data_IF_955031487629
#
_entry.id   IF_955031487629
#
_cell.length_a   1.000
_cell.length_b   1.000
_cell.length_c   1.000
_cell.angle_alpha   90.00
_cell.angle_beta   90.00
_cell.angle_gamma   90.00
#
_symmetry.space_group_name_H-M   'P 1'
#
loop_
_entity.id
_entity.type
_entity.pdbx_description
1 polymer ?
#
# COMPACT_ATOMS: atom_id res chain seq x y z
N UNK A 1 4.99 -17.22 96.43
CA UNK A 1 4.39 -16.11 96.37
C UNK A 1 5.11 -15.32 95.40
N UNK A 2 3.75 -15.22 94.62
CA UNK A 2 3.57 -14.42 93.21
C UNK A 2 3.99 -13.45 93.32
N UNK A 3 4.22 -12.47 91.98
CA UNK A 3 4.04 -11.98 90.99
C UNK A 3 4.53 -11.45 89.72
N UNK A 4 3.47 -11.20 88.70
CA UNK A 4 3.83 -10.71 87.58
C UNK A 4 4.76 -9.38 87.49
N UNK A 5 5.13 -9.26 86.29
CA UNK A 5 4.86 -7.88 85.46
C UNK A 5 6.21 -8.52 84.30
N UNK A 6 5.65 -8.84 83.14
CA UNK A 6 4.85 -8.28 81.65
C UNK A 6 5.72 -7.22 81.49
N UNK A 7 6.78 -7.51 80.26
CA UNK A 7 5.79 -7.09 79.05
C UNK A 7 6.40 -5.46 78.03
N UNK A 8 7.26 -5.39 77.89
CA UNK A 8 7.13 -4.08 77.56
C UNK A 8 8.15 -3.89 76.78
N UNK A 9 9.46 -4.75 76.48
CA UNK A 9 10.42 -4.88 75.65
C UNK A 9 10.68 -5.49 74.02
N UNK A 10 9.38 -6.44 74.32
CA UNK A 10 9.78 -7.41 72.78
C UNK A 10 8.36 -6.80 72.07
N UNK A 11 7.95 -5.91 72.48
CA UNK A 11 6.78 -5.02 71.07
C UNK A 11 7.32 -4.19 70.33
N UNK A 12 8.40 -3.55 70.46
CA UNK A 12 9.16 -2.41 70.17
C UNK A 12 9.84 -2.90 68.94
N UNK A 13 10.37 -4.28 68.97
CA UNK A 13 11.50 -4.82 67.72
C UNK A 13 10.05 -5.46 66.17
N UNK A 14 9.15 -5.67 67.04
CA UNK A 14 8.04 -5.61 65.66
C UNK A 14 7.34 -4.65 65.08
N UNK A 15 8.03 -3.03 65.73
CA UNK A 15 7.56 -1.92 64.97
C UNK A 15 8.49 -1.63 64.11
N UNK A 16 9.76 -1.93 63.92
CA UNK A 16 10.28 -1.27 63.02
C UNK A 16 10.14 -1.95 61.87
N UNK A 17 9.65 -2.63 61.22
CA UNK A 17 9.66 -3.05 60.06
C UNK A 17 8.50 -3.08 58.88
N UNK A 18 8.12 -2.25 59.21
CA UNK A 18 6.50 -1.83 58.26
C UNK A 18 6.42 -0.48 57.70
N UNK A 19 7.51 -0.02 57.46
CA UNK A 19 7.81 1.55 56.79
C UNK A 19 8.87 1.60 55.44
N UNK A 20 9.08 0.60 54.82
CA UNK A 20 9.17 1.02 53.15
C UNK A 20 7.93 0.44 52.65
N UNK A 21 6.69 1.14 52.37
CA UNK A 21 5.67 0.64 51.47
C UNK A 21 6.14 1.91 50.18
N UNK A 22 7.07 1.16 49.45
CA UNK A 22 7.35 1.82 48.18
C UNK A 22 5.93 2.18 47.56
N UNK A 23 5.43 3.70 47.40
CA UNK A 23 4.27 4.25 46.53
C UNK A 23 4.66 3.76 44.87
N UNK A 24 4.59 2.82 44.34
CA UNK A 24 4.66 2.59 43.14
C UNK A 24 3.45 3.07 42.44
N UNK A 25 3.72 4.30 42.35
CA UNK A 25 2.77 5.43 41.66
C UNK A 25 2.85 4.03 40.27
N UNK A 26 1.35 3.42 40.38
CA UNK A 26 1.03 2.93 39.10
C UNK A 26 0.23 3.98 37.92
N UNK A 27 1.53 4.16 37.56
CA UNK A 27 1.62 4.78 36.11
C UNK A 27 0.22 3.74 35.26
N UNK A 28 -0.72 4.45 34.90
CA UNK A 28 -1.89 4.05 34.26
C UNK A 28 -1.39 3.59 32.57
N UNK A 29 -0.64 3.05 32.59
CA UNK A 29 0.26 2.83 31.50
C UNK A 29 -1.45 2.19 30.26
N UNK A 30 -2.00 3.01 30.16
CA UNK A 30 -3.20 2.52 28.96
C UNK A 30 -2.55 1.70 27.74
N UNK A 31 -2.28 0.39 28.11
CA UNK A 31 -1.74 -0.47 27.15
C UNK A 31 -2.97 -0.16 26.22
N UNK A 32 -3.03 0.21 25.15
CA UNK A 32 -4.18 -0.12 23.86
C UNK A 32 -3.79 -1.24 23.40
N UNK A 33 -4.63 -2.10 23.81
CA UNK A 33 -4.21 -3.49 23.35
C UNK A 33 -5.29 -2.79 21.47
N UNK A 34 -4.20 -2.91 21.02
CA UNK A 34 -4.76 -2.58 19.48
C UNK A 34 -5.39 -4.03 19.06
N UNK A 35 -6.48 -4.12 18.41
CA UNK A 35 -7.30 -5.47 17.91
C UNK A 35 -6.51 -5.18 16.44
N UNK A 36 -5.87 -6.25 15.81
CA UNK A 36 -5.17 -6.48 15.06
C UNK A 36 -6.19 -6.22 13.24
N UNK A 37 -7.33 -6.63 13.50
CA UNK A 37 -8.48 -6.12 13.08
C UNK A 37 -8.98 -4.64 12.65
N UNK A 38 -8.97 -4.18 13.94
CA UNK A 38 -8.71 -2.55 13.39
C UNK A 38 -7.82 -1.64 13.10
N UNK A 39 -6.68 -2.12 13.24
CA UNK A 39 -5.47 -1.46 12.69
C UNK A 39 -5.71 -1.76 10.97
N UNK A 40 -5.75 -3.15 10.59
CA UNK A 40 -6.18 -3.06 9.72
C UNK A 40 -7.09 -2.39 9.00
N UNK A 41 -8.06 -2.00 9.28
CA UNK A 41 -9.78 -1.56 9.15
C UNK A 41 -9.16 0.14 9.02
N UNK A 42 -8.41 0.69 10.46
CA UNK A 42 -8.05 2.46 10.17
C UNK A 42 -7.41 2.15 8.70
N UNK A 43 -6.26 1.60 8.22
CA UNK A 43 -4.96 1.06 7.74
C UNK A 43 -5.32 1.60 6.28
N UNK A 44 -6.18 1.11 6.19
CA UNK A 44 -7.07 0.69 4.61
C UNK A 44 -8.15 1.53 4.37
N UNK A 45 -8.60 2.39 5.46
CA UNK A 45 -10.04 3.26 5.73
C UNK A 45 -10.05 4.01 4.23
N UNK A 46 -8.69 4.78 3.71
CA UNK A 46 -8.61 5.66 2.92
C UNK A 46 -8.10 5.76 1.64
N UNK A 47 -8.09 4.14 1.46
CA UNK A 47 -7.59 3.40 0.14
C UNK A 47 -9.01 3.30 -1.07
N UNK A 48 -8.76 3.02 -2.15
CA UNK A 48 -9.84 3.15 -3.35
C UNK A 48 -10.47 2.00 -3.01
N UNK A 49 -10.46 0.21 -2.69
CA UNK A 49 -10.74 -0.08 -2.26
C UNK A 49 -10.90 -0.72 -0.69
N UNK A 50 -11.28 -0.41 0.08
CA UNK A 50 -10.95 -0.55 1.53
C UNK A 50 -11.34 -1.85 1.84
N UNK A 51 -12.11 -2.52 1.86
CA UNK A 51 -12.38 -3.67 2.01
C UNK A 51 -11.63 -4.71 1.14
N UNK A 52 -11.20 -4.57 -0.03
CA UNK A 52 -10.50 -5.47 -0.67
C UNK A 52 -8.48 -5.05 -0.12
N UNK A 53 -8.64 -4.11 0.31
CA UNK A 53 -7.44 -3.56 0.80
C UNK A 53 -7.07 -4.40 2.70
N UNK A 54 -8.10 -4.63 2.93
CA UNK A 54 -7.87 -5.38 4.44
C UNK A 54 -8.09 -7.28 3.56
N UNK A 55 -9.04 -7.61 3.22
CA UNK A 55 -8.64 -8.74 2.41
C UNK A 55 -7.38 -9.66 2.19
N UNK A 56 -6.66 -7.93 1.07
CA UNK A 56 -5.24 -8.33 0.81
C UNK A 56 -4.30 -8.52 1.48
N UNK A 57 -4.05 -7.50 2.73
CA UNK A 57 -3.18 -7.47 3.57
C UNK A 57 -3.40 -8.68 5.31
N UNK A 58 -4.86 -8.76 5.58
CA UNK A 58 -5.16 -9.47 6.68
C UNK A 58 -4.31 -10.62 7.01
N UNK A 59 -4.16 -11.74 5.85
CA UNK A 59 -3.38 -13.03 5.82
C UNK A 59 -1.78 -12.87 6.11
N UNK A 60 -1.52 -11.75 5.59
CA UNK A 60 0.33 -11.42 6.29
C UNK A 60 0.30 -10.50 7.46
N UNK A 61 0.10 -10.41 8.03
CA UNK A 61 -0.39 -9.73 9.67
C UNK A 61 -1.01 -10.51 10.68
N UNK A 62 -0.09 -11.24 12.05
CA UNK A 62 -0.67 -12.59 12.75
C UNK A 62 -0.85 -11.72 13.68
N UNK A 63 0.14 -10.99 14.41
CA UNK A 63 -0.07 -10.39 16.11
C UNK A 63 0.91 -9.18 16.19
N UNK A 64 1.01 -7.98 14.51
CA UNK A 64 1.85 -7.28 14.90
C UNK A 64 1.48 -5.84 13.95
N UNK A 65 1.72 -4.90 15.11
CA UNK A 65 1.61 -3.53 14.00
C UNK A 65 1.89 -3.77 12.68
N UNK A 66 1.16 -3.13 11.83
CA UNK A 66 1.24 -3.02 10.15
C UNK A 66 2.64 -2.04 9.99
N UNK A 67 3.31 -2.45 9.48
CA UNK A 67 4.30 -1.97 8.96
C UNK A 67 3.88 -1.55 7.08
N UNK A 68 3.99 -0.63 7.09
CA UNK A 68 3.15 0.13 6.01
C UNK A 68 4.39 -0.16 4.08
N UNK A 69 5.64 -0.41 4.81
CA UNK A 69 6.16 -0.89 3.63
C UNK A 69 6.03 -2.60 3.33
N UNK A 70 5.41 -3.21 3.84
CA UNK A 70 5.14 -4.57 3.76
C UNK A 70 3.70 -4.68 3.58
N UNK A 71 2.95 -3.88 3.51
CA UNK A 71 1.54 -3.47 3.98
C UNK A 71 1.27 -3.33 2.31
N UNK A 72 1.77 -2.32 1.47
CA UNK A 72 2.21 -2.02 0.31
C UNK A 72 2.96 -3.04 -1.15
N UNK A 73 3.95 -4.03 -0.27
CA UNK A 73 4.63 -4.65 -0.84
C UNK A 73 3.63 -6.10 -1.16
N UNK A 74 2.81 -5.98 -0.31
CA UNK A 74 1.73 -7.28 -0.19
C UNK A 74 0.23 -6.64 -1.42
N UNK A 75 0.29 -5.70 -1.52
CA UNK A 75 -0.42 -5.06 -2.08
C UNK A 75 -0.10 -5.01 -3.79
N UNK A 76 0.96 -4.58 -3.74
CA UNK A 76 1.74 -4.59 -5.26
C UNK A 76 1.71 -5.76 -5.80
N UNK A 77 2.17 -6.96 -4.99
CA UNK A 77 1.88 -8.48 -5.52
C UNK A 77 0.85 -8.96 -5.64
N UNK A 78 -0.19 -8.75 -5.23
CA UNK A 78 -1.28 -8.24 -5.25
C UNK A 78 -2.12 -7.94 -6.74
N UNK A 79 -1.40 -6.87 -6.77
CA UNK A 79 -1.80 -6.39 -8.27
C UNK A 79 -1.12 -7.16 -9.39
N UNK A 80 -0.02 -7.41 -8.96
CA UNK A 80 0.83 -8.13 -10.04
C UNK A 80 0.57 -9.34 -10.75
N UNK A 81 -0.05 -10.37 -9.78
CA UNK A 81 -1.12 -11.31 -9.84
C UNK A 81 -1.96 -11.13 -10.42
N UNK A 82 -2.60 -10.06 -10.18
CA UNK A 82 -3.96 -10.05 -11.13
C UNK A 82 -3.84 -9.64 -12.39
N UNK A 83 -2.99 -8.66 -12.37
CA UNK A 83 -2.35 -7.86 -13.85
C UNK A 83 -1.53 -9.48 -15.04
N UNK A 84 -1.11 -10.17 -14.15
CA UNK A 84 -0.29 -11.19 -15.00
C UNK A 84 -1.44 -11.96 -15.15
N UNK A 85 -2.61 -12.34 -14.64
CA UNK A 85 -4.09 -13.20 -15.09
C UNK A 85 -4.64 -12.45 -15.89
N UNK A 86 -4.88 -11.50 -15.77
CA UNK A 86 -6.04 -10.12 -16.90
C UNK A 86 -5.07 -9.94 -17.98
N UNK A 87 -3.41 -10.78 -18.08
CA UNK A 87 -2.71 -10.40 -19.24
C UNK A 87 -3.06 -11.81 -19.89
N UNK A 88 -3.19 -13.05 -19.45
CA UNK A 88 -3.15 -14.14 -19.79
C UNK A 88 -5.02 -14.32 -20.68
N UNK A 89 -5.61 -13.45 -19.83
CA UNK A 89 -7.15 -13.71 -20.60
C UNK A 89 -7.75 -12.81 -21.40
N UNK A 90 -6.86 -11.53 -21.72
CA UNK A 90 -6.75 -10.96 -22.86
C UNK A 90 -6.14 -11.66 -24.13
N UNK A 91 -5.18 -12.72 -23.66
CA UNK A 91 -4.28 -13.24 -24.56
C UNK A 91 -5.53 -14.68 -25.39
N UNK A 92 -6.25 -14.92 -24.49
CA UNK A 92 -7.11 -16.32 -24.52
C UNK A 92 -8.28 -15.15 -25.38
N UNK A 93 -9.20 -14.05 -24.83
CA UNK A 93 -9.76 -13.81 -25.71
C UNK A 93 -9.58 -13.06 -27.07
N UNK A 94 -8.60 -13.05 -27.13
CA UNK A 94 -7.98 -12.31 -28.42
C UNK A 94 -7.84 -13.73 -29.41
N UNK A 95 -7.54 -15.13 -29.39
CA UNK A 95 -7.46 -16.26 -29.49
C UNK A 95 -9.12 -16.98 -30.19
N UNK A 96 -10.05 -15.86 -29.74
CA UNK A 96 -11.51 -16.78 -30.14
C UNK A 96 -11.58 -16.51 -31.68
N UNK A 97 -12.45 -17.45 -32.48
CA UNK A 97 -12.87 -17.40 -33.99
C UNK A 97 -13.91 -16.20 -33.68
N UNK A 98 -13.75 -15.39 -34.75
CA UNK A 98 -15.01 -14.12 -34.59
C UNK A 98 -14.81 -12.48 -34.18
N UNK A 99 -13.54 -13.02 -33.45
CA UNK A 99 -13.33 -11.27 -32.95
C UNK A 99 -13.11 -10.21 -34.71
N UNK A 100 -13.95 -9.25 -34.82
CA UNK A 100 -13.42 -8.27 -35.60
C UNK A 100 -11.97 -7.65 -35.50
N UNK A 101 -11.82 -6.87 -36.60
CA UNK A 101 -10.11 -6.08 -36.93
C UNK A 101 -10.21 -5.14 -35.93
N UNK A 102 -11.14 -4.14 -35.66
CA UNK A 102 -11.65 -3.30 -34.78
C UNK A 102 -10.88 -3.50 -33.39
N UNK A 103 -11.29 -5.26 -32.95
CA UNK A 103 -11.21 -5.63 -31.47
C UNK A 103 -10.05 -5.96 -31.72
N UNK A 104 -9.00 -6.70 -32.40
CA UNK A 104 -7.96 -7.49 -32.91
C UNK A 104 -6.95 -6.44 -32.00
N UNK A 105 -7.21 -5.20 -32.40
CA UNK A 105 -6.12 -3.78 -32.64
C UNK A 105 -6.74 -3.06 -30.91
N UNK A 106 -7.83 -3.63 -30.86
CA UNK A 106 -7.93 -3.12 -29.33
C UNK A 106 -7.20 -4.00 -28.02
N UNK A 107 -7.13 -5.59 -28.51
CA UNK A 107 -6.57 -6.04 -28.10
C UNK A 107 -5.28 -6.27 -28.28
N UNK A 108 -4.72 -5.80 -28.81
CA UNK A 108 -3.12 -5.84 -29.10
C UNK A 108 -2.55 -4.91 -28.58
N UNK A 109 -3.08 -3.60 -28.06
CA UNK A 109 -2.60 -2.30 -27.51
C UNK A 109 -2.82 -3.11 -26.15
N UNK A 110 -3.72 -3.31 -25.61
CA UNK A 110 -4.36 -4.12 -23.92
C UNK A 110 -2.64 -4.55 -23.53
N UNK A 111 -2.79 -5.61 -25.11
CA UNK A 111 -1.39 -6.70 -24.62
C UNK A 111 -0.40 -5.83 -24.08
N UNK A 112 -0.26 -4.44 -24.87
CA UNK A 112 1.30 -3.75 -24.97
C UNK A 112 1.15 -3.09 -23.47
N UNK A 113 0.13 -2.63 -23.33
CA UNK A 113 -0.33 -1.64 -22.10
C UNK A 113 -0.53 -2.56 -20.88
N UNK A 114 -0.43 -3.81 -20.97
CA UNK A 114 -0.72 -4.61 -19.59
C UNK A 114 0.83 -5.71 -19.87
N UNK A 115 1.70 -5.18 -20.39
CA UNK A 115 3.19 -5.77 -20.82
C UNK A 115 4.03 -4.50 -20.11
N UNK A 116 3.33 -3.36 -20.06
CA UNK A 116 4.07 -2.19 -19.70
C UNK A 116 3.97 -1.77 -18.12
N UNK A 117 2.73 -2.43 -18.01
CA UNK A 117 2.17 -2.56 -16.38
C UNK A 117 3.10 -3.31 -15.79
N UNK A 118 3.40 -4.67 -16.34
CA UNK A 118 4.02 -5.79 -15.14
C UNK A 118 5.28 -5.04 -15.32
N UNK A 119 6.07 -4.27 -15.81
CA UNK A 119 7.56 -3.85 -15.95
C UNK A 119 7.06 -2.46 -15.20
N UNK A 120 6.16 -1.36 -15.38
CA UNK A 120 6.74 -0.83 -14.27
C UNK A 120 5.89 -1.25 -12.43
N UNK A 121 5.19 -2.26 -12.41
CA UNK A 121 5.09 -2.94 -11.17
C UNK A 121 6.61 -3.17 -10.65
N UNK A 122 7.17 -4.12 -11.69
CA UNK A 122 8.53 -4.14 -11.06
C UNK A 122 9.53 -3.54 -10.37
N UNK A 123 9.63 -2.20 -11.45
CA UNK A 123 10.32 -1.12 -10.84
C UNK A 123 9.74 -0.18 -9.53
N UNK A 124 8.49 -0.40 -9.58
CA UNK A 124 7.88 0.03 -8.05
C UNK A 124 8.55 -0.74 -6.72
N UNK A 125 8.24 -2.27 -7.15
CA UNK A 125 8.63 -2.94 -6.26
C UNK A 125 10.14 -2.55 -5.98
N UNK A 126 11.26 -2.68 -6.75
CA UNK A 126 12.68 -1.66 -6.66
C UNK A 126 12.66 -0.69 -5.92
N UNK A 127 11.76 0.26 -6.21
CA UNK A 127 11.44 1.60 -5.25
C UNK A 127 10.92 1.33 -3.94
N UNK A 128 10.37 0.51 -3.49
CA UNK A 128 9.98 0.10 -2.54
C UNK A 128 11.22 -0.92 -1.39
N UNK A 129 11.89 -1.68 -2.39
CA UNK A 129 12.79 -2.17 -1.67
C UNK A 129 14.11 -1.14 -0.89
N UNK A 130 13.89 -0.01 -1.75
CA UNK A 130 15.48 1.29 -1.58
C UNK A 130 14.17 2.20 -0.43
N UNK A 131 12.90 1.87 -0.47
CA UNK A 131 12.01 2.83 0.37
C UNK A 131 11.84 4.34 -0.59
N UNK A 132 12.04 4.21 -1.56
CA UNK A 132 12.00 5.51 -2.24
C UNK A 132 10.22 5.56 -3.17
N UNK A 133 9.81 6.44 -1.86
CA UNK A 133 8.17 6.39 -1.88
C UNK A 133 8.28 7.09 -3.72
N UNK A 134 8.79 8.36 -3.83
CA UNK A 134 8.35 9.39 -5.21
C UNK A 134 8.28 8.53 -6.00
N UNK A 135 9.63 7.66 -6.13
CA UNK A 135 9.63 6.88 -7.34
C UNK A 135 8.60 5.73 -8.09
N UNK A 136 8.32 5.19 -6.74
CA UNK A 136 7.47 3.86 -5.85
C UNK A 136 5.88 4.45 -6.77
N UNK A 137 6.01 5.74 -5.87
CA UNK A 137 4.77 6.59 -6.53
C UNK A 137 4.44 7.04 -7.73
N UNK A 138 5.39 7.87 -8.55
CA UNK A 138 5.65 7.96 -10.11
C UNK A 138 5.67 6.37 -10.96
N UNK A 139 6.20 5.60 -10.57
CA UNK A 139 6.33 4.09 -11.37
C UNK A 139 4.86 3.85 -11.02
N UNK A 140 4.18 3.70 -10.20
CA UNK A 140 2.90 3.18 -9.75
C UNK A 140 1.89 3.81 -10.25
N UNK A 141 1.96 4.96 -10.57
CA UNK A 141 0.83 5.95 -10.95
C UNK A 141 0.90 5.39 -12.61
N UNK A 142 1.83 4.93 -13.45
CA UNK A 142 2.20 4.82 -14.99
C UNK A 142 0.90 3.26 -14.97
N UNK A 143 1.37 2.25 -13.72
CA UNK A 143 0.28 1.05 -13.81
C UNK A 143 -1.42 1.39 -13.88
N UNK A 144 -1.69 2.42 -13.16
CA UNK A 144 -3.29 2.71 -13.51
C UNK A 144 -3.24 3.51 -14.63
N UNK A 145 -2.68 3.97 -15.44
CA UNK A 145 -2.54 4.96 -16.67
C UNK A 145 -2.72 3.83 -17.68
N UNK A 146 -1.82 2.31 -18.00
CA UNK A 146 -1.72 1.55 -19.04
C UNK A 146 -3.25 1.23 -18.56
N UNK A 147 -3.53 0.52 -17.78
CA UNK A 147 -5.29 0.12 -17.16
C UNK A 147 -6.16 0.78 -17.92
N UNK A 148 -6.08 2.14 -17.83
CA UNK A 148 -6.56 3.37 -18.48
C UNK A 148 -6.60 3.19 -20.11
N UNK A 149 -5.68 3.17 -20.46
CA UNK A 149 -5.40 3.16 -22.04
C UNK A 149 -5.96 2.41 -22.48
N UNK A 150 -5.66 0.67 -21.98
CA UNK A 150 -5.89 -0.17 -22.53
C UNK A 150 -7.54 -0.36 -22.28
N UNK A 151 -8.58 0.09 -21.39
CA UNK A 151 -9.91 0.67 -21.88
C UNK A 151 -9.86 1.40 -22.85
N UNK A 152 -9.46 2.58 -22.76
CA UNK A 152 -9.75 3.25 -23.99
C UNK A 152 -9.75 3.03 -25.51
N UNK A 153 -9.10 1.60 -25.17
CA UNK A 153 -8.84 1.18 -26.66
C UNK A 153 -9.92 0.59 -27.01
N UNK A 154 -11.10 0.56 -26.48
CA UNK A 154 -12.00 -0.50 -27.14
C UNK A 154 -13.76 0.89 -26.66
N UNK A 155 -14.48 0.65 -27.88
CA UNK A 155 -15.02 1.39 -28.02
C UNK A 155 -16.12 1.86 -26.57
N UNK A 156 -16.45 2.99 -25.69
CA UNK A 156 -17.41 3.55 -25.27
C UNK A 156 -16.44 2.84 -23.97
N UNK A 157 -15.62 1.97 -23.94
CA UNK A 157 -14.61 1.73 -22.41
C UNK A 157 -15.01 0.38 -22.02
N UNK A 158 -15.75 -0.27 -23.02
CA UNK A 158 -16.50 -1.18 -23.10
C UNK A 158 -15.74 -3.02 -23.63
N UNK A 159 -14.70 -3.03 -22.40
CA UNK A 159 -13.90 -4.18 -22.43
C UNK A 159 -14.78 -5.59 -21.89
N UNK A 160 -14.01 -6.61 -23.04
CA UNK A 160 -14.51 -8.02 -22.64
C UNK A 160 -13.95 -8.71 -21.51
N UNK A 161 -13.38 -8.19 -20.56
CA UNK A 161 -12.79 -8.45 -19.51
C UNK A 161 -12.87 -7.00 -18.02
N UNK A 162 -13.87 -6.81 -18.13
CA UNK A 162 -14.10 -5.60 -17.13
C UNK A 162 -13.66 -5.91 -16.23
N UNK A 163 -13.72 -7.24 -15.40
CA UNK A 163 -13.83 -7.78 -13.99
C UNK A 163 -12.54 -7.46 -13.88
N UNK A 164 -11.84 -8.31 -15.02
CA UNK A 164 -10.33 -8.10 -14.27
C UNK A 164 -9.87 -7.06 -14.10
N UNK A 165 -10.13 -6.32 -15.37
CA UNK A 165 -9.38 -4.68 -15.28
C UNK A 165 -9.70 -4.41 -14.20
N UNK A 166 -11.04 -4.18 -13.74
CA UNK A 166 -11.66 -3.34 -12.37
C UNK A 166 -10.81 -3.84 -11.33
N UNK A 167 -10.84 -5.00 -11.29
CA UNK A 167 -9.83 -5.45 -9.65
C UNK A 167 -8.08 -5.04 -10.11
N UNK A 168 -7.50 -5.01 -11.23
CA UNK A 168 -6.33 -4.45 -11.24
C UNK A 168 -6.89 -2.78 -11.00
N UNK A 169 -7.22 -2.06 -11.43
CA UNK A 169 -7.69 -1.11 -10.69
C UNK A 169 -8.28 -0.41 -9.32
N UNK A 170 -8.69 -1.50 -8.71
CA UNK A 170 -8.84 -1.36 -7.35
C UNK A 170 -8.10 -1.40 -6.17
N UNK A 171 -6.80 -2.65 -6.83
CA UNK A 171 -5.50 -3.20 -6.17
C UNK A 171 -4.72 -2.31 -6.53
N UNK A 172 -4.36 -1.49 -8.08
CA UNK A 172 -3.48 -0.44 -7.87
C UNK A 172 -3.43 0.67 -7.24
N UNK A 173 -5.27 0.90 -7.30
CA UNK A 173 -5.55 2.26 -6.37
C UNK A 173 -5.27 2.25 -4.84
N UNK A 174 -5.16 1.35 -4.65
CA UNK A 174 -5.24 0.91 -3.08
C UNK A 174 -3.40 1.00 -3.01
N UNK A 175 -2.72 0.92 -3.77
CA UNK A 175 -1.49 0.83 -3.59
C UNK A 175 -1.10 2.29 -4.01
N UNK A 176 -2.27 3.60 -4.44
CA UNK A 176 -1.36 4.44 -5.02
C UNK A 176 -2.01 5.30 -3.56
N UNK A 177 -2.97 5.15 -2.61
CA UNK A 177 -3.24 5.51 -2.19
C UNK A 177 -2.31 5.08 -0.50
N UNK A 178 -1.78 4.03 -0.50
CA UNK A 178 -1.10 4.20 -0.02
C UNK A 178 0.27 5.00 0.31
N UNK A 179 0.79 4.54 -0.67
CA UNK A 179 1.84 5.45 -1.13
C UNK A 179 1.85 6.72 -1.01
N UNK A 180 0.85 7.63 -0.96
CA UNK A 180 0.37 8.96 -0.94
C UNK A 180 0.30 9.55 0.43
N UNK A 181 -0.58 8.17 1.58
CA UNK A 181 -0.19 8.41 2.64
C UNK A 181 0.85 8.75 3.14
N UNK A 182 1.83 7.72 2.91
CA UNK A 182 3.29 7.26 3.40
C UNK A 182 4.16 8.64 3.13
N UNK A 183 3.72 9.12 1.68
CA UNK A 183 4.79 10.42 0.81
C UNK A 183 4.35 11.55 2.64
N UNK A 184 2.88 11.83 2.32
CA UNK A 184 2.70 13.01 3.39
C UNK A 184 3.17 12.71 4.46
N UNK A 185 3.02 11.41 5.36
CA UNK A 185 3.81 11.47 6.47
C UNK A 185 5.23 11.39 7.00
N UNK A 186 6.07 11.25 5.52
CA UNK A 186 7.50 11.91 5.24
C UNK A 186 7.52 13.49 5.54
N UNK A 187 6.32 13.83 5.77
CA UNK A 187 6.45 15.22 5.54
C UNK A 187 7.35 16.01 4.09
N UNK A 188 7.29 17.55 3.77
CA UNK A 188 7.61 18.37 2.39
C UNK A 188 9.16 17.59 2.21
N UNK A 189 9.19 16.82 1.31
CA UNK A 189 10.44 16.38 0.59
C UNK A 189 11.32 17.97 -0.16
N UNK A 190 12.14 18.24 0.50
CA UNK A 190 12.84 18.66 -0.87
C UNK A 190 13.37 18.15 -1.34
N UNK A 191 12.00 18.55 -2.97
CA UNK A 191 12.62 17.83 -4.48
C UNK A 191 13.66 18.57 -4.99
N UNK A 192 14.74 17.34 -4.95
CA UNK A 192 15.85 17.65 -5.75
C UNK A 192 15.50 18.96 -6.82
N UNK A 193 16.41 19.81 -7.49
CA UNK A 193 16.05 20.33 -8.58
C UNK A 193 15.75 19.83 -9.76
N UNK A 194 14.86 20.31 -10.32
CA UNK A 194 14.70 20.02 -11.83
C UNK A 194 15.58 20.01 -12.53
N UNK A 195 16.05 18.98 -12.70
CA UNK A 195 17.26 19.37 -13.71
C UNK A 195 16.29 19.19 -15.04
N UNK A 196 16.10 20.45 -15.55
CA UNK A 196 16.11 20.72 -16.99
C UNK A 196 16.21 19.64 -18.30
N UNK A 197 15.89 19.07 -18.77
CA UNK A 197 16.22 17.97 -19.53
C UNK A 197 16.28 19.28 -20.99
N UNK A 198 17.51 18.88 -21.69
CA UNK A 198 17.45 19.91 -22.47
C UNK A 198 16.65 20.10 -23.20
N UNK A 199 16.52 21.46 -23.96
CA UNK A 199 15.28 21.23 -25.00
C UNK A 199 15.76 20.14 -25.91
N UNK A 200 14.21 19.82 -26.60
CA UNK A 200 13.94 18.35 -27.27
C UNK A 200 14.32 19.37 -29.11
N UNK A 201 15.32 19.05 -29.35
CA UNK A 201 15.94 19.57 -30.80
C UNK A 201 14.51 19.62 -31.79
N UNK A 202 13.37 19.31 -31.67
CA UNK A 202 12.50 19.30 -32.45
C UNK A 202 11.70 20.44 -32.69
N UNK A 203 11.73 21.83 -31.71
CA UNK A 203 10.89 22.74 -31.25
C UNK A 203 11.11 23.45 -32.40
N UNK A 204 11.70 23.76 -33.90
CA UNK A 204 12.70 24.24 -34.46
C UNK A 204 11.83 24.24 -35.90
N UNK A 205 10.57 23.99 -36.34
CA UNK A 205 10.11 23.72 -37.21
C UNK A 205 8.85 24.81 -37.39
N UNK A 206 9.21 26.03 -37.53
CA UNK A 206 8.41 26.94 -38.24
C UNK A 206 8.31 26.90 -39.20
N UNK A 207 6.67 26.39 -40.32
CA UNK A 207 6.39 26.23 -41.21
C UNK A 207 6.53 27.60 -42.33
N UNK A 208 7.23 27.93 -42.94
CA UNK A 208 6.95 28.80 -44.05
C UNK A 208 5.99 28.82 -44.78
N UNK A 209 5.01 29.39 -44.64
CA UNK A 209 3.32 29.70 -45.64
C UNK A 209 3.70 30.40 -46.61
N UNK A 210 4.13 29.31 -47.90
CA UNK A 210 4.05 30.74 -49.28
C UNK A 210 2.83 30.15 -50.01
#
# INVERSE_FOLDING_TARGET
>A
MDHHFTSETSLIILLLITSLSSLATATNINIVHHDLQSDITEFCKKTTNPALCAETIHPHFLKNRIEPFKALDIEVDATLAKAKKTLANIQTLESKTGTTKSSKDSFDICKDQYKSMLDAIKETKAAIANKDIITAKFKFSAVLSFQAACKDAFEDGKIPFFEDSDAVYNLGGNCLDIIADMEKAQGPQKMPPVQQSAPSAFSNVIGTVS
#
